data_IF_175194472246
#
_entry.id   IF_175194472246
#
_cell.length_a   1.000
_cell.length_b   1.000
_cell.length_c   1.000
_cell.angle_alpha   90.00
_cell.angle_beta   90.00
_cell.angle_gamma   90.00
#
_symmetry.space_group_name_H-M   'P 1'
#
loop_
_entity.id
_entity.type
_entity.pdbx_description
1 polymer ?
#
# COMPACT_ATOMS: atom_id res chain seq x y z
N UNK A 1 1.62 -45.45 39.15
CA UNK A 1 1.44 -43.94 38.88
C UNK A 1 -0.50 -44.04 39.44
N UNK A 2 -0.63 -43.54 40.09
CA UNK A 2 -2.44 -43.83 40.74
C UNK A 2 -3.01 -42.25 40.44
N UNK A 3 -4.21 -42.35 40.49
CA UNK A 3 -4.96 -41.55 39.99
C UNK A 3 -4.82 -40.46 41.14
N UNK A 4 -4.94 -39.92 42.57
CA UNK A 4 -3.75 -38.87 43.17
C UNK A 4 -3.04 -38.18 42.85
N UNK A 5 -1.41 -39.10 41.92
CA UNK A 5 -0.87 -38.47 41.45
C UNK A 5 -0.88 -38.14 40.17
N UNK A 6 -1.96 -38.44 39.20
CA UNK A 6 -2.49 -37.76 37.61
C UNK A 6 -3.20 -36.35 38.06
N UNK A 7 -3.91 -36.27 39.29
CA UNK A 7 -4.93 -35.15 39.53
C UNK A 7 -3.99 -34.64 40.47
N UNK A 8 -2.83 -34.46 41.03
CA UNK A 8 -2.07 -33.29 41.42
C UNK A 8 -1.18 -32.80 40.35
N UNK A 9 -0.42 -33.38 39.71
CA UNK A 9 0.50 -32.71 38.36
C UNK A 9 -0.74 -32.07 37.62
N UNK A 10 -1.82 -32.55 37.55
CA UNK A 10 -2.91 -31.64 36.49
C UNK A 10 -3.08 -30.34 37.46
N UNK A 11 -3.57 -30.37 38.48
CA UNK A 11 -3.66 -29.15 39.34
C UNK A 11 -2.50 -28.14 39.55
N UNK A 12 -1.59 -29.16 39.90
CA UNK A 12 -0.42 -27.70 39.78
C UNK A 12 0.19 -27.13 38.39
N UNK A 13 -0.30 -28.60 37.33
CA UNK A 13 -0.13 -27.33 35.75
C UNK A 13 -1.25 -26.34 35.80
N UNK A 14 -2.44 -26.38 36.60
CA UNK A 14 -2.87 -25.36 36.35
C UNK A 14 -2.93 -24.26 36.94
N UNK A 15 -2.02 -24.31 38.02
CA UNK A 15 -1.91 -23.23 39.42
C UNK A 15 -0.73 -22.31 38.45
N UNK A 16 0.82 -23.33 38.20
CA UNK A 16 1.61 -22.06 37.42
C UNK A 16 0.89 -21.60 36.13
N UNK A 17 0.05 -22.49 35.32
CA UNK A 17 -0.63 -21.82 34.55
C UNK A 17 -1.28 -20.41 34.80
N UNK A 18 -2.15 -20.48 35.36
CA UNK A 18 -2.51 -19.17 35.96
C UNK A 18 -1.75 -18.53 36.93
N UNK A 19 -1.22 -19.06 37.24
CA UNK A 19 -0.02 -17.26 37.92
C UNK A 19 0.90 -16.54 36.76
N UNK A 20 1.45 -17.85 36.20
CA UNK A 20 2.22 -17.06 34.53
C UNK A 20 1.18 -16.42 33.69
N UNK A 21 -0.20 -16.38 34.10
CA UNK A 21 -1.15 -15.49 33.14
C UNK A 21 -1.31 -14.35 33.66
N UNK A 22 -1.29 -14.60 34.96
CA UNK A 22 -1.97 -13.63 36.22
C UNK A 22 -0.76 -12.82 36.19
N UNK A 23 1.02 -12.95 35.78
CA UNK A 23 1.98 -12.18 35.80
C UNK A 23 2.16 -11.57 34.67
N UNK A 24 1.64 -12.01 33.20
CA UNK A 24 1.85 -11.32 32.23
C UNK A 24 0.87 -10.78 32.14
N UNK A 25 -0.86 -10.62 32.84
CA UNK A 25 -1.07 -9.89 32.45
C UNK A 25 -1.35 -8.11 33.32
N UNK A 26 -0.83 -8.91 34.58
CA UNK A 26 0.13 -7.85 35.16
C UNK A 26 0.96 -6.50 34.54
N UNK A 27 2.00 -7.37 34.24
CA UNK A 27 3.34 -7.03 33.11
C UNK A 27 2.64 -5.91 32.22
N UNK A 28 1.37 -6.35 31.16
CA UNK A 28 0.98 -5.44 30.07
C UNK A 28 0.08 -4.77 31.36
N UNK A 29 -0.41 -4.58 31.82
CA UNK A 29 -1.27 -3.69 32.89
C UNK A 29 -0.41 -2.30 33.06
N UNK A 30 0.82 -2.64 33.42
CA UNK A 30 2.11 -1.87 33.60
C UNK A 30 2.35 -0.89 32.53
N UNK A 31 2.68 -1.81 31.33
CA UNK A 31 3.21 -1.07 30.25
C UNK A 31 2.26 -0.19 29.85
N UNK A 32 0.67 -0.52 29.55
CA UNK A 32 -0.64 0.25 29.59
C UNK A 32 -0.11 1.42 30.25
N UNK A 33 -0.39 1.19 31.60
CA UNK A 33 -0.26 2.83 32.13
C UNK A 33 1.07 3.65 32.15
N UNK A 34 2.07 2.73 32.69
CA UNK A 34 2.92 3.88 32.45
C UNK A 34 3.92 4.16 31.44
N UNK A 35 3.32 3.43 29.94
CA UNK A 35 4.08 4.21 28.53
C UNK A 35 2.37 4.24 27.64
N UNK A 36 1.93 3.60 27.57
CA UNK A 36 0.88 3.64 26.59
C UNK A 36 -0.30 4.76 27.04
N UNK A 37 -0.81 5.17 28.16
CA UNK A 37 -1.18 5.90 28.49
C UNK A 37 -0.80 7.48 27.77
N UNK A 38 0.11 7.71 28.66
CA UNK A 38 0.92 8.86 28.42
C UNK A 38 1.06 9.48 26.77
N UNK A 39 1.59 8.40 26.51
CA UNK A 39 1.86 8.34 24.64
C UNK A 39 0.70 8.72 24.26
N UNK A 40 -0.63 8.01 24.39
CA UNK A 40 -2.09 8.35 23.98
C UNK A 40 -2.45 9.83 23.84
N UNK A 41 -2.07 10.23 25.54
CA UNK A 41 -2.58 11.70 25.81
C UNK A 41 -1.83 12.72 25.04
N UNK A 42 -0.64 12.04 24.85
CA UNK A 42 0.56 12.87 24.03
C UNK A 42 0.12 12.74 22.17
N UNK A 43 -0.07 11.85 21.96
CA UNK A 43 -0.98 11.74 20.72
C UNK A 43 -2.20 12.78 20.51
N UNK A 44 -2.48 12.94 21.32
CA UNK A 44 -3.98 13.95 21.16
C UNK A 44 -3.93 14.81 21.13
N UNK A 45 -2.43 15.60 21.97
CA UNK A 45 -2.64 16.88 21.97
C UNK A 45 -1.35 17.12 20.63
N UNK A 46 -0.73 16.39 20.22
CA UNK A 46 -0.49 15.80 18.95
C UNK A 46 -1.62 16.46 17.81
N UNK A 47 -2.23 15.48 17.99
CA UNK A 47 -3.38 15.98 16.82
C UNK A 47 -4.24 16.78 17.32
N UNK A 48 -4.60 17.61 18.01
CA UNK A 48 -5.19 18.47 18.63
C UNK A 48 -4.71 19.84 17.62
N UNK A 49 -2.71 20.34 17.99
CA UNK A 49 -2.60 21.19 17.64
C UNK A 49 -2.62 20.46 15.89
N UNK A 50 -2.07 19.83 15.35
CA UNK A 50 -1.85 19.46 13.57
C UNK A 50 -3.58 19.91 13.18
N UNK A 51 -4.47 19.33 13.53
CA UNK A 51 -5.86 20.11 13.06
C UNK A 51 -5.84 21.18 13.18
N UNK A 52 -5.62 21.96 13.93
CA UNK A 52 -5.55 23.26 14.46
C UNK A 52 -4.83 24.27 13.44
N UNK A 53 -3.97 23.83 12.94
CA UNK A 53 -3.36 24.12 11.50
C UNK A 53 -3.67 23.42 10.55
N UNK A 54 -4.18 22.62 10.00
CA UNK A 54 -4.86 22.39 8.89
C UNK A 54 -5.71 23.27 8.53
N UNK A 55 -6.78 23.75 9.86
CA UNK A 55 -7.97 24.69 9.56
C UNK A 55 -7.55 26.19 9.01
N UNK A 56 -5.48 26.26 9.37
CA UNK A 56 -5.33 27.63 9.05
C UNK A 56 -5.24 27.28 7.20
N UNK A 57 -4.43 26.66 7.11
CA UNK A 57 -3.36 26.44 6.32
C UNK A 57 -4.30 25.71 5.14
N UNK A 58 -5.36 24.93 5.24
CA UNK A 58 -6.18 24.47 3.77
C UNK A 58 -5.22 23.76 3.17
N UNK A 59 -4.65 23.06 3.23
CA UNK A 59 -3.45 22.41 2.20
C UNK A 59 -4.18 21.60 0.79
N UNK A 60 -4.07 21.86 -0.01
CA UNK A 60 -4.85 21.00 -0.67
C UNK A 60 -4.32 19.58 -0.93
N UNK A 61 -5.17 18.63 -0.41
CA UNK A 61 -4.30 17.13 -0.14
C UNK A 61 -5.40 16.35 -1.11
N UNK A 62 -4.91 15.46 -2.38
CA UNK A 62 -5.43 14.86 -3.64
C UNK A 62 -5.38 13.63 -3.00
N UNK A 63 -6.69 12.67 -2.70
CA UNK A 63 -6.73 11.55 -2.72
C UNK A 63 -7.29 10.62 -4.17
N UNK A 64 -6.46 9.44 -4.25
CA UNK A 64 -6.68 8.93 -5.28
C UNK A 64 -7.15 7.49 -5.06
N UNK A 65 -8.15 7.10 -5.50
CA UNK A 65 -9.00 5.68 -4.93
C UNK A 65 -9.37 4.59 -6.52
N UNK A 66 -8.63 3.67 -6.72
CA UNK A 66 -8.68 2.92 -7.64
C UNK A 66 -10.00 2.25 -7.45
N UNK A 67 -10.81 2.20 -8.75
CA UNK A 67 -11.99 1.29 -9.05
C UNK A 67 -12.06 0.55 -10.11
N UNK A 68 -11.98 -1.02 -9.91
CA UNK A 68 -12.00 -1.89 -10.84
C UNK A 68 -13.19 -1.80 -11.94
N UNK A 69 -12.80 -1.66 -13.18
CA UNK A 69 -13.57 -1.11 -14.51
C UNK A 69 -14.65 0.27 -14.25
N UNK A 70 -13.50 1.34 -13.35
CA UNK A 70 -14.20 2.44 -13.95
C UNK A 70 -13.05 3.68 -13.98
N UNK A 71 -11.93 3.41 -13.07
CA UNK A 71 -10.44 4.09 -13.21
C UNK A 71 -10.56 4.74 -11.59
N UNK A 72 -9.69 5.58 -11.77
CA UNK A 72 -9.37 6.60 -10.91
C UNK A 72 -10.34 7.64 -9.77
N UNK A 73 -11.14 7.39 -8.40
CA UNK A 73 -12.28 8.51 -8.11
C UNK A 73 -10.77 9.68 -7.45
N UNK A 74 -10.85 10.93 -8.23
CA UNK A 74 -10.15 11.89 -7.77
C UNK A 74 -11.21 12.86 -6.53
N UNK A 75 -10.35 13.10 -5.09
CA UNK A 75 -10.91 13.69 -4.19
C UNK A 75 -9.87 14.30 -3.65
N UNK A 76 -10.22 15.64 -3.04
CA UNK A 76 -10.00 16.75 -2.47
C UNK A 76 -10.01 16.45 -0.85
N UNK A 77 -9.51 16.24 -0.05
CA UNK A 77 -9.93 16.71 1.74
C UNK A 77 -10.36 17.65 1.84
N UNK A 78 -11.36 17.84 2.75
CA UNK A 78 -12.24 18.84 3.07
C UNK A 78 -11.54 18.65 4.66
N UNK A 79 -11.30 20.18 5.02
CA UNK A 79 -10.79 20.49 6.47
C UNK A 79 -11.57 20.86 7.78
N UNK A 80 -13.13 19.82 7.49
CA UNK A 80 -13.55 19.66 8.55
C UNK A 80 -13.51 18.43 8.83
N UNK A 81 -12.57 18.66 10.44
CA UNK A 81 -11.93 17.50 11.23
C UNK A 81 -12.58 17.85 12.40
N UNK A 82 -12.91 16.97 12.95
CA UNK A 82 -13.42 16.34 14.20
C UNK A 82 -12.30 15.55 15.24
N UNK A 83 -11.96 15.46 15.74
CA UNK A 83 -11.16 15.20 17.31
C UNK A 83 -12.20 14.37 18.20
N UNK A 84 -12.35 13.33 18.69
CA UNK A 84 -12.80 12.73 20.05
C UNK A 84 -11.65 11.81 20.40
N UNK A 85 -11.62 12.08 21.69
CA UNK A 85 -11.00 11.34 22.73
C UNK A 85 -11.92 10.67 23.54
N UNK A 86 -11.91 9.22 23.55
CA UNK A 86 -12.66 8.52 24.60
C UNK A 86 -11.53 8.08 25.80
N UNK A 87 -11.83 8.40 26.82
CA UNK A 87 -11.33 7.87 28.15
C UNK A 87 -11.76 6.73 28.65
N UNK A 88 -11.48 5.32 28.84
CA UNK A 88 -11.89 4.39 29.96
C UNK A 88 -10.80 4.04 30.87
N UNK A 89 -10.91 3.46 31.99
CA UNK A 89 -10.16 2.68 33.11
C UNK A 89 -9.50 2.17 32.48
N UNK A 90 -9.35 0.87 31.59
CA UNK A 90 -8.02 0.49 30.84
C UNK A 90 -8.08 0.32 29.26
N UNK A 91 -8.45 1.18 28.82
CA UNK A 91 -8.73 1.41 27.33
C UNK A 91 -8.76 3.11 26.76
N UNK A 92 -8.24 3.03 25.98
CA UNK A 92 -7.72 4.72 25.33
C UNK A 92 -8.01 4.76 24.12
N UNK A 93 -8.88 5.58 23.20
CA UNK A 93 -9.53 5.72 22.03
C UNK A 93 -9.34 7.12 21.47
N UNK A 94 -8.61 7.41 20.59
CA UNK A 94 -8.94 8.73 19.75
C UNK A 94 -9.34 8.49 18.48
N UNK A 95 -10.47 9.09 17.98
CA UNK A 95 -10.88 9.37 16.69
C UNK A 95 -10.93 10.29 15.75
N UNK A 96 -10.04 10.87 14.82
CA UNK A 96 -10.52 11.77 13.76
C UNK A 96 -10.90 11.35 12.61
N UNK A 97 -12.20 12.22 12.15
CA UNK A 97 -12.88 12.20 11.13
C UNK A 97 -12.98 13.29 10.36
N UNK A 98 -12.62 13.09 8.98
CA UNK A 98 -13.01 13.93 8.17
C UNK A 98 -13.61 13.76 6.75
N UNK A 99 -13.95 14.36 5.92
CA UNK A 99 -14.14 14.11 4.59
C UNK A 99 -13.58 14.57 3.52
N UNK A 100 -13.71 13.85 2.31
CA UNK A 100 -13.17 14.26 1.34
C UNK A 100 -13.63 14.49 0.12
N UNK A 101 -14.27 15.28 -0.72
CA UNK A 101 -15.12 15.81 -1.62
C UNK A 101 -14.28 15.18 -3.19
N UNK A 102 -15.65 14.41 -3.57
CA UNK A 102 -14.95 14.10 -4.90
C UNK A 102 -14.98 15.06 -6.03
N UNK A 103 -14.16 15.06 -6.82
CA UNK A 103 -13.75 16.17 -7.80
C UNK A 103 -14.36 15.65 -9.06
N UNK A 104 -15.51 15.40 -9.58
CA UNK A 104 -16.16 14.93 -10.95
C UNK A 104 -15.46 15.34 -11.77
N UNK A 105 -15.04 16.39 -12.04
CA UNK A 105 -14.63 17.24 -13.10
C UNK A 105 -13.62 15.97 -13.66
N UNK A 106 -12.49 15.62 -12.52
CA UNK A 106 -11.35 15.03 -12.90
C UNK A 106 -11.50 13.66 -13.15
N UNK A 107 -12.69 13.21 -12.17
CA UNK A 107 -12.99 11.98 -12.35
C UNK A 107 -13.21 11.40 -14.11
N UNK A 108 -13.48 10.22 -14.19
CA UNK A 108 -13.51 9.69 -15.42
C UNK A 108 -14.57 9.29 -16.01
N UNK A 109 -15.40 9.74 -16.72
CA UNK A 109 -16.67 9.53 -17.33
C UNK A 109 -16.72 8.21 -18.34
N UNK A 110 -17.40 6.94 -17.75
CA UNK A 110 -16.88 5.62 -18.06
C UNK A 110 -18.38 5.13 -18.39
N UNK A 111 -17.83 4.96 -19.85
CA UNK A 111 -19.32 3.78 -20.51
C UNK A 111 -19.04 2.38 -20.05
N UNK A 112 -19.48 1.68 -18.88
CA UNK A 112 -19.41 0.39 -18.86
C UNK A 112 -20.58 -0.43 -19.42
N UNK A 113 -20.31 -1.27 -20.96
CA UNK A 113 -21.31 -2.86 -21.07
C UNK A 113 -20.83 -3.49 -20.29
N UNK A 114 -22.03 -4.65 -20.69
CA UNK A 114 -22.19 -6.00 -19.99
C UNK A 114 -22.88 -5.44 -18.85
N UNK A 115 -24.41 -6.68 -18.64
CA UNK A 115 -25.06 -6.37 -17.56
C UNK A 115 -24.10 -6.80 -16.46
N UNK A 116 -23.50 -7.99 -16.25
CA UNK A 116 -22.71 -8.58 -15.01
C UNK A 116 -21.81 -6.79 -14.13
N UNK A 117 -21.38 -6.43 -15.18
CA UNK A 117 -20.25 -5.61 -14.93
C UNK A 117 -20.71 -4.04 -14.69
N UNK A 118 -21.90 -4.10 -15.42
CA UNK A 118 -22.71 -2.64 -14.96
C UNK A 118 -23.25 -3.01 -13.80
N UNK A 119 -23.94 -4.31 -13.07
CA UNK A 119 -24.09 -4.37 -11.61
C UNK A 119 -22.78 -4.27 -10.53
N UNK A 120 -21.79 -5.10 -11.13
CA UNK A 120 -20.66 -4.88 -9.84
C UNK A 120 -20.07 -2.98 -9.49
N UNK A 121 -20.19 -2.74 -11.30
CA UNK A 121 -19.83 -1.15 -10.97
C UNK A 121 -21.20 -0.26 -10.01
N UNK A 122 -21.98 -0.41 -10.30
CA UNK A 122 -23.30 -0.09 -9.43
C UNK A 122 -23.06 -0.43 -8.24
N UNK A 123 -23.20 -1.46 -7.94
CA UNK A 123 -23.18 -1.93 -6.25
C UNK A 123 -21.69 -1.06 -5.85
N UNK A 124 -20.68 -0.94 -6.58
CA UNK A 124 -19.55 -0.06 -5.61
C UNK A 124 -19.84 1.01 -5.16
N UNK A 125 -20.42 1.70 -6.84
CA UNK A 125 -20.76 3.14 -6.44
C UNK A 125 -21.97 3.48 -5.30
N UNK A 126 -22.66 2.53 -5.03
CA UNK A 126 -23.83 2.71 -3.95
C UNK A 126 -22.64 1.74 -3.04
N UNK A 127 -22.35 1.03 -2.51
CA UNK A 127 -21.89 0.76 -1.52
C UNK A 127 -20.65 2.32 -0.87
N UNK A 128 -19.92 2.64 -1.53
CA UNK A 128 -19.37 3.75 -1.51
C UNK A 128 -20.06 5.31 -1.48
N UNK A 129 -21.45 5.64 -2.31
CA UNK A 129 -21.76 6.54 -1.99
C UNK A 129 -21.43 7.71 -2.99
N UNK A 130 -20.58 7.07 -3.95
CA UNK A 130 -20.19 7.89 -5.19
C UNK A 130 -21.26 8.07 -6.30
N UNK A 131 -22.47 8.09 -6.32
CA UNK A 131 -23.33 8.96 -7.09
C UNK A 131 -23.77 7.42 -7.42
N UNK A 132 -24.53 7.27 -8.65
CA UNK A 132 -25.14 6.29 -9.39
C UNK A 132 -25.11 6.15 -11.06
N UNK A 133 -25.70 4.95 -11.86
CA UNK A 133 -25.82 5.05 -12.89
C UNK A 133 -26.25 5.90 -13.49
N UNK A 134 -25.53 6.70 -15.06
CA UNK A 134 -26.25 7.52 -15.84
C UNK A 134 -26.61 7.17 -16.80
N UNK A 135 -27.67 7.35 -17.50
CA UNK A 135 -27.99 6.95 -19.32
C UNK A 135 -28.05 4.79 -19.44
N UNK A 136 -28.66 4.51 -18.55
CA UNK A 136 -29.01 3.66 -19.12
C UNK A 136 -29.10 3.14 -20.55
N UNK A 137 -28.57 2.44 -20.96
CA UNK A 137 -29.32 1.80 -22.06
C UNK A 137 -29.48 0.03 -22.47
N UNK A 138 -31.20 -0.11 -22.71
CA UNK A 138 -31.37 -1.55 -22.52
C UNK A 138 -31.11 -1.86 -24.18
N UNK A 139 -31.28 -3.11 -24.06
CA UNK A 139 -32.05 -4.12 -25.33
C UNK A 139 -33.52 -4.42 -25.15
N UNK A 140 -34.02 -4.63 -25.86
CA UNK A 140 -35.47 -5.29 -26.28
C UNK A 140 -35.65 -6.12 -25.85
N UNK A 141 -35.13 -6.77 -24.35
CA UNK A 141 -35.26 -7.55 -23.42
C UNK A 141 -35.78 -6.48 -22.01
N UNK A 142 -35.60 -5.44 -22.06
CA UNK A 142 -35.47 -4.58 -21.13
C UNK A 142 -34.04 -4.62 -20.13
N UNK A 143 -32.48 -5.31 -20.49
CA UNK A 143 -31.56 -5.58 -19.55
C UNK A 143 -31.12 -4.06 -19.93
N UNK A 144 -30.24 -3.96 -18.97
CA UNK A 144 -29.31 -2.96 -19.24
C UNK A 144 -28.01 -3.33 -19.84
N UNK A 145 -27.59 -2.82 -21.19
CA UNK A 145 -26.78 -3.58 -21.61
C UNK A 145 -25.27 -2.62 -21.81
N UNK A 146 -25.61 -1.24 -21.51
CA UNK A 146 -24.35 -0.50 -21.28
C UNK A 146 -25.08 1.17 -20.58
N UNK A 147 -24.12 1.44 -19.63
CA UNK A 147 -24.31 2.14 -18.97
C UNK A 147 -22.95 3.72 -18.40
N UNK A 148 -23.35 4.81 -18.12
CA UNK A 148 -22.86 5.55 -17.92
C UNK A 148 -21.78 5.90 -16.72
N UNK A 149 -21.27 6.08 -15.97
CA UNK A 149 -20.50 6.15 -14.56
C UNK A 149 -20.18 7.47 -14.20
N UNK A 150 -20.38 8.09 -13.58
CA UNK A 150 -19.52 9.60 -13.42
C UNK A 150 -19.41 9.26 -11.60
N UNK A 151 -17.85 9.62 -10.92
CA UNK A 151 -17.94 9.94 -9.61
C UNK A 151 -18.20 10.90 -9.24
N UNK A 152 -19.19 11.05 -8.09
CA UNK A 152 -19.62 12.15 -7.32
C UNK A 152 -19.90 12.00 -5.77
N UNK A 153 -19.94 12.98 -5.27
CA UNK A 153 -20.27 13.07 -3.52
C UNK A 153 -18.96 13.23 -2.45
N UNK A 154 -18.66 12.42 -1.21
CA UNK A 154 -18.13 12.83 -0.34
C UNK A 154 -17.61 11.18 0.19
N UNK A 155 -16.53 11.08 0.76
CA UNK A 155 -15.88 10.19 1.15
C UNK A 155 -15.77 10.24 2.37
N UNK A 156 -16.23 10.18 3.62
CA UNK A 156 -15.27 9.74 5.31
C UNK A 156 -14.35 9.33 5.12
N UNK A 157 -13.57 9.89 5.74
CA UNK A 157 -12.10 9.76 6.40
C UNK A 157 -12.49 9.55 8.01
N UNK A 158 -11.56 8.68 8.37
CA UNK A 158 -11.36 8.25 9.94
C UNK A 158 -9.81 7.62 10.23
N UNK A 159 -9.10 7.84 11.32
CA UNK A 159 -7.45 7.91 11.77
C UNK A 159 -8.78 7.60 13.06
N UNK A 160 -8.54 5.88 13.33
CA UNK A 160 -8.45 5.01 14.78
C UNK A 160 -7.63 4.89 15.67
N UNK A 161 -7.26 5.47 16.63
CA UNK A 161 -5.58 5.25 17.39
C UNK A 161 -5.95 4.37 19.07
N UNK A 162 -6.09 3.49 19.01
CA UNK A 162 -6.80 2.65 20.53
C UNK A 162 -5.66 1.60 20.91
N UNK A 163 -5.74 2.31 22.65
CA UNK A 163 -4.72 1.24 23.19
C UNK A 163 -5.62 0.74 24.56
N UNK A 164 -5.36 -0.79 24.78
CA UNK A 164 -6.07 -1.28 25.70
C UNK A 164 -5.18 -2.18 26.52
N UNK A 165 -5.60 -1.73 28.04
CA UNK A 165 -4.29 -2.75 29.07
C UNK A 165 -4.55 -4.88 28.58
N UNK A 166 -4.90 -5.10 27.84
CA UNK A 166 -4.99 -6.57 28.00
C UNK A 166 -4.26 -6.90 26.68
N UNK A 167 -3.83 -6.07 25.63
CA UNK A 167 -3.12 -6.14 24.82
C UNK A 167 -1.57 -5.42 24.86
N UNK A 168 -1.52 -4.20 25.78
CA UNK A 168 -0.35 -3.70 25.75
C UNK A 168 0.12 -3.00 24.40
N UNK A 169 -0.45 -2.62 23.56
CA UNK A 169 -0.50 -2.45 22.09
C UNK A 169 -1.15 -1.51 21.63
N UNK A 170 -0.10 -0.26 20.96
CA UNK A 170 -1.38 0.89 20.04
C UNK A 170 -1.36 0.46 18.18
N UNK A 171 -2.83 0.24 18.71
CA UNK A 171 -3.49 0.17 17.36
C UNK A 171 -4.01 0.92 16.22
N UNK A 172 -3.64 1.37 15.01
CA UNK A 172 -4.17 2.85 14.27
C UNK A 172 -4.88 1.69 13.09
N UNK A 173 -5.87 2.36 12.58
CA UNK A 173 -6.68 2.09 11.82
C UNK A 173 -7.11 3.22 10.85
N UNK A 174 -6.68 3.37 9.81
CA UNK A 174 -7.25 4.13 8.53
C UNK A 174 -8.12 3.97 7.98
N UNK A 175 -9.58 4.60 7.65
CA UNK A 175 -10.54 4.61 6.94
C UNK A 175 -10.15 5.06 5.79
N UNK A 176 -10.40 4.74 4.77
CA UNK A 176 -10.59 5.22 3.34
C UNK A 176 -9.39 6.40 2.63
N UNK A 177 -8.04 6.59 3.26
CA UNK A 177 -7.08 6.88 2.98
C UNK A 177 -6.47 6.75 1.27
N UNK A 178 -6.28 5.09 1.27
CA UNK A 178 -5.56 4.53 0.44
C UNK A 178 -6.28 4.00 -1.11
N UNK A 179 -7.19 3.30 -0.72
CA UNK A 179 -8.17 2.86 -0.94
C UNK A 179 -9.81 2.65 -0.20
N UNK A 180 -10.56 2.51 -0.92
CA UNK A 180 -12.14 2.12 0.04
C UNK A 180 -11.92 1.15 0.93
N UNK A 181 -11.29 0.85 1.77
CA UNK A 181 -10.98 -0.18 2.88
C UNK A 181 -10.13 0.72 4.19
N UNK A 182 -10.51 -0.25 4.98
CA UNK A 182 -9.69 0.53 6.17
C UNK A 182 -8.13 -0.49 6.46
N UNK A 183 -7.06 0.44 6.64
CA UNK A 183 -5.71 -0.42 6.77
C UNK A 183 -5.39 -0.20 8.05
N UNK A 184 -4.70 -0.81 8.85
CA UNK A 184 -3.94 -0.87 10.20
C UNK A 184 -2.75 -0.69 10.49
N UNK A 185 -2.30 -0.41 11.42
CA UNK A 185 -1.17 -1.05 12.00
C UNK A 185 -1.19 -1.49 13.59
N UNK A 186 -0.56 -2.13 14.21
CA UNK A 186 -0.38 -2.47 15.41
C UNK A 186 0.94 -2.08 15.99
N UNK A 187 1.24 -1.53 16.96
CA UNK A 187 2.91 -0.77 17.28
C UNK A 187 3.15 -1.03 18.80
N UNK A 188 3.91 -1.23 18.97
CA UNK A 188 4.21 -1.99 20.55
C UNK A 188 4.50 -0.38 21.21
N UNK A 189 4.20 -0.01 22.90
CA UNK A 189 4.14 0.79 23.60
C UNK A 189 5.41 1.30 23.50
N UNK A 190 6.74 0.82 23.41
CA UNK A 190 7.82 1.71 23.29
C UNK A 190 8.32 2.17 21.90
N UNK A 191 7.51 2.08 21.04
CA UNK A 191 7.54 3.04 19.75
C UNK A 191 6.38 3.53 19.56
N UNK A 192 5.25 3.70 20.76
CA UNK A 192 4.19 5.20 20.51
C UNK A 192 4.78 6.11 20.87
N UNK A 193 5.78 7.23 20.30
CA UNK A 193 6.57 8.09 20.18
C UNK A 193 6.21 9.76 19.15
N UNK A 194 6.93 10.65 19.62
CA UNK A 194 6.64 11.84 18.50
C UNK A 194 7.21 11.18 17.38
N UNK A 195 8.06 10.17 17.17
CA UNK A 195 8.59 9.65 15.70
C UNK A 195 6.98 9.38 14.84
N UNK A 196 6.53 8.19 15.78
CA UNK A 196 5.06 8.01 15.60
C UNK A 196 4.19 8.90 14.67
N UNK A 197 4.12 10.18 15.75
CA UNK A 197 2.99 10.52 15.54
C UNK A 197 3.39 11.57 14.36
N UNK A 198 4.51 11.90 14.07
CA UNK A 198 4.68 12.70 12.58
C UNK A 198 4.27 11.62 11.27
N UNK A 199 4.75 10.54 11.57
CA UNK A 199 4.65 10.04 10.43
C UNK A 199 2.80 9.34 10.08
N UNK A 200 2.20 9.61 10.86
CA UNK A 200 0.92 9.81 11.48
C UNK A 200 0.35 11.02 10.56
N UNK A 201 1.20 12.00 10.87
CA UNK A 201 0.49 13.48 10.06
C UNK A 201 1.29 13.37 8.62
N UNK A 202 2.30 12.89 8.48
CA UNK A 202 3.13 13.34 7.08
C UNK A 202 2.04 11.80 6.06
N UNK A 203 1.48 10.84 6.77
CA UNK A 203 0.27 9.88 6.03
C UNK A 203 -1.27 10.49 5.85
N UNK A 204 -1.49 11.45 6.87
CA UNK A 204 -2.99 12.29 6.74
C UNK A 204 -2.39 13.11 5.74
N UNK A 205 -1.26 13.98 5.04
CA UNK A 205 -1.32 14.79 4.27
C UNK A 205 -0.90 14.18 2.96
N UNK A 206 -0.79 12.59 2.91
CA UNK A 206 -0.05 11.96 1.53
C UNK A 206 1.09 12.27 1.18
N UNK A 207 1.79 12.60 2.25
CA UNK A 207 3.56 13.30 2.24
C UNK A 207 4.36 11.36 1.96
N UNK A 208 5.66 11.39 1.77
CA UNK A 208 5.98 10.62 1.78
C UNK A 208 6.77 10.07 3.02
N UNK A 209 5.81 8.77 3.24
CA UNK A 209 6.32 8.23 5.10
C UNK A 209 6.34 6.92 5.31
N UNK A 210 6.98 6.23 5.85
CA UNK A 210 6.88 4.85 6.18
C UNK A 210 6.03 3.71 6.98
N UNK A 211 4.91 4.89 7.65
CA UNK A 211 3.68 4.43 8.86
C UNK A 211 3.17 2.55 8.61
N UNK A 212 3.10 2.44 6.78
CA UNK A 212 2.05 1.10 6.63
C UNK A 212 3.65 0.69 6.23
N UNK A 213 4.15 0.68 6.04
CA UNK A 213 5.56 -0.30 5.99
C UNK A 213 5.64 -1.16 6.49
N UNK A 214 5.49 -2.20 6.26
CA UNK A 214 5.77 -3.37 6.91
C UNK A 214 7.28 -3.38 7.42
N UNK A 215 7.92 -3.61 8.65
CA UNK A 215 9.11 -3.49 9.30
C UNK A 215 10.03 -4.86 8.43
N UNK A 216 9.93 -5.11 7.68
CA UNK A 216 11.00 -6.09 7.16
C UNK A 216 12.17 -6.11 7.93
N UNK A 217 11.92 -7.23 8.98
CA UNK A 217 13.05 -7.71 9.75
C UNK A 217 14.40 -7.65 8.98
N UNK A 218 15.29 -6.52 10.08
CA UNK A 218 16.51 -5.94 9.05
C UNK A 218 17.24 -7.55 8.37
N UNK A 219 17.30 -8.29 8.75
CA UNK A 219 17.99 -9.65 8.19
C UNK A 219 17.36 -10.01 6.57
N UNK A 220 16.05 -9.83 6.67
CA UNK A 220 15.11 -9.55 5.59
C UNK A 220 15.41 -8.81 4.88
N UNK A 221 15.63 -7.65 5.02
CA UNK A 221 15.77 -6.15 4.27
C UNK A 221 17.49 -6.38 3.90
N UNK A 222 18.28 -7.36 4.45
CA UNK A 222 20.03 -7.36 3.91
C UNK A 222 19.58 -8.33 2.67
N UNK A 223 18.64 -9.31 2.92
CA UNK A 223 18.47 -10.48 2.16
C UNK A 223 18.41 -10.06 1.02
N UNK A 224 17.09 -9.00 0.69
CA UNK A 224 16.66 -8.49 -0.58
C UNK A 224 17.72 -7.53 -1.40
N UNK A 225 18.31 -6.59 -0.56
CA UNK A 225 19.27 -5.94 -1.07
C UNK A 225 20.53 -6.46 -1.79
N UNK A 226 21.02 -7.85 -1.10
CA UNK A 226 21.79 -8.30 -1.72
C UNK A 226 21.28 -9.51 -2.91
N UNK A 227 20.03 -9.75 -2.79
CA UNK A 227 19.42 -10.21 -3.93
C UNK A 227 19.88 -9.32 -5.11
N UNK A 228 18.93 -7.69 -4.79
CA UNK A 228 19.17 -6.83 -5.77
C UNK A 228 20.22 -6.57 -6.61
N UNK A 229 21.27 -6.72 -6.05
CA UNK A 229 22.87 -6.39 -6.00
C UNK A 229 22.96 -7.80 -7.10
N UNK A 230 22.56 -9.01 -6.76
CA UNK A 230 23.09 -9.68 -7.59
C UNK A 230 22.34 -9.14 -9.06
N UNK A 231 21.30 -9.21 -8.82
CA UNK A 231 20.28 -9.04 -10.03
C UNK A 231 20.99 -7.92 -10.86
N UNK A 232 21.55 -6.59 -10.31
CA UNK A 232 22.24 -5.48 -10.91
C UNK A 232 23.67 -6.62 -11.35
N UNK A 233 24.15 -7.05 -10.84
CA UNK A 233 25.55 -7.80 -11.46
C UNK A 233 25.14 -8.31 -12.48
N UNK A 234 23.95 -9.10 -12.18
CA UNK A 234 23.64 -9.99 -14.09
C UNK A 234 23.07 -9.30 -14.89
N UNK A 235 22.46 -8.48 -14.25
CA UNK A 235 22.06 -7.60 -15.71
C UNK A 235 23.17 -7.12 -16.23
N UNK A 236 24.12 -6.15 -15.61
CA UNK A 236 25.61 -5.36 -16.43
C UNK A 236 26.04 -6.72 -17.16
N UNK A 237 26.30 -7.95 -16.51
CA UNK A 237 27.08 -9.05 -17.17
C UNK A 237 26.40 -9.39 -18.52
N UNK A 238 24.96 -9.72 -18.23
CA UNK A 238 24.31 -9.74 -19.64
C UNK A 238 24.62 -8.63 -20.87
N UNK A 239 24.49 -7.80 -20.13
CA UNK A 239 24.63 -6.58 -21.40
C UNK A 239 26.18 -6.36 -22.13
N UNK A 240 26.69 -7.12 -21.00
CA UNK A 240 28.36 -6.81 -21.84
C UNK A 240 28.59 -7.92 -22.51
N UNK A 241 27.97 -9.19 -22.61
CA UNK A 241 28.12 -10.51 -23.26
C UNK A 241 26.95 -9.92 -24.37
N UNK A 242 26.25 -9.64 -24.22
CA UNK A 242 25.09 -8.84 -25.45
C UNK A 242 26.26 -8.10 -26.82
N UNK A 243 27.17 -6.95 -25.81
CA UNK A 243 27.67 -6.19 -26.39
C UNK A 243 28.75 -6.90 -27.36
N UNK A 244 29.17 -8.01 -26.39
CA UNK A 244 30.82 -8.91 -27.12
C UNK A 244 30.15 -9.78 -28.07
N UNK A 245 28.94 -9.91 -27.78
CA UNK A 245 28.17 -10.85 -29.37
C UNK A 245 27.92 -10.26 -30.74
N UNK A 246 28.28 -9.03 -29.86
CA UNK A 246 28.11 -7.46 -31.35
C UNK A 246 28.35 -7.72 -32.38
N UNK A 247 29.63 -7.26 -31.40
CA UNK A 247 30.88 -7.19 -31.87
C UNK A 247 31.34 -8.37 -32.64
N UNK A 248 31.78 -9.30 -32.64
CA UNK A 248 32.15 -10.31 -32.97
C UNK A 248 31.15 -10.91 -34.18
N UNK A 249 29.94 -10.67 -34.12
CA UNK A 249 28.98 -10.77 -35.51
C UNK A 249 29.39 -9.50 -36.67
N UNK A 250 29.63 -7.76 -36.15
CA UNK A 250 30.16 -7.20 -36.83
C UNK A 250 31.60 -7.56 -37.61
N UNK A 251 32.28 -8.15 -36.67
CA UNK A 251 33.59 -8.78 -37.08
C UNK A 251 33.84 -9.74 -38.04
N UNK A 252 32.92 -10.72 -38.01
CA UNK A 252 32.72 -12.02 -38.72
C UNK A 252 31.95 -11.48 -40.50
N UNK A 253 31.10 -10.62 -39.95
CA UNK A 253 30.13 -9.46 -40.93
C UNK A 253 31.67 -8.97 -41.80
N UNK A 254 32.52 -8.25 -41.37
CA UNK A 254 33.61 -7.70 -42.27
C UNK A 254 34.64 -8.40 -42.97
N UNK A 255 34.97 -9.74 -41.94
CA UNK A 255 35.69 -10.45 -43.02
C UNK A 255 34.81 -11.02 -43.96
N UNK A 256 33.73 -11.46 -43.99
CA UNK A 256 33.00 -11.73 -44.58
C UNK A 256 32.72 -11.46 -46.33
N UNK A 257 32.52 -9.90 -45.81
CA UNK A 257 32.56 -9.05 -47.00
C UNK A 257 34.27 -8.56 -47.94
N UNK A 258 35.20 -8.70 -46.81
CA UNK A 258 36.46 -8.79 -47.13
C UNK A 258 37.10 -9.98 -48.06
N UNK A 259 36.67 -10.96 -47.69
CA UNK A 259 37.12 -12.05 -48.28
C UNK A 259 36.03 -12.08 -49.71
N UNK A 260 34.58 -11.73 -50.11
CA UNK A 260 33.74 -11.42 -51.00
C UNK A 260 34.48 -10.58 -51.91
N UNK A 261 34.98 -9.00 -51.74
CA UNK A 261 35.70 -8.60 -52.37
C UNK A 261 36.89 -8.75 -53.18
N UNK A 262 37.82 -9.85 -52.16
CA UNK A 262 39.13 -9.95 -53.29
C UNK A 262 38.74 -11.35 -53.84
N UNK A 263 37.48 -12.34 -53.80
CA UNK A 263 37.30 -13.27 -54.67
C UNK A 263 36.68 -12.33 -55.87
N UNK A 264 36.15 -11.38 -55.64
CA UNK A 264 35.49 -10.85 -56.95
C UNK A 264 36.60 -9.81 -57.91
N UNK A 265 37.86 -9.19 -56.85
CA UNK A 265 38.71 -8.76 -57.74
C UNK A 265 39.35 -9.67 -58.56
N UNK A 266 40.01 -11.32 -57.63
CA UNK A 266 40.16 -12.36 -58.24
C UNK A 266 39.31 -12.61 -59.84
N UNK A 267 38.45 -12.39 -59.35
CA UNK A 267 37.56 -13.11 -61.00
C UNK A 267 37.60 -11.83 -61.67
N UNK A 268 37.73 -10.38 -61.62
CA UNK A 268 38.12 -9.36 -62.65
C UNK A 268 39.34 -9.98 -63.18
N UNK A 269 40.45 -9.82 -62.54
CA UNK A 269 41.59 -10.33 -63.17
C UNK A 269 41.83 -11.96 -63.83
N UNK A 270 40.83 -12.80 -63.96
CA UNK A 270 41.24 -14.47 -64.48
C UNK A 270 39.60 -13.41 -65.76
N UNK A 271 39.33 -12.49 -65.74
CA UNK A 271 38.14 -12.54 -66.88
C UNK A 271 39.37 -11.84 -67.98
N UNK A 272 40.22 -11.04 -67.87
CA UNK A 272 40.97 -10.34 -68.54
C UNK A 272 41.98 -11.16 -68.97
N UNK A 273 42.43 -12.19 -68.55
CA UNK A 273 43.13 -13.16 -68.88
C UNK A 273 42.73 -13.94 -70.06
N UNK A 274 41.61 -14.18 -70.90
CA UNK A 274 40.92 -15.10 -71.33
C UNK A 274 40.32 -14.37 -72.70
N UNK A 275 40.61 -13.40 -73.05
CA UNK A 275 40.32 -12.37 -74.29
C UNK A 275 41.55 -12.25 -75.44
N UNK A 276 42.64 -13.05 -75.13
CA UNK A 276 43.35 -13.16 -76.09
C UNK A 276 44.24 -14.54 -76.65
N UNK A 277 43.26 -15.08 -77.64
CA UNK A 277 43.83 -16.10 -78.57
C UNK A 277 42.43 -16.01 -79.52
#
# INVERSE_FOLDING_TARGET
MGLLDSLEQEADKRRSGEADEAQRRAERGEIYRTQLEPAMDALHDYLQRFVAHLKVVHPRVALRHPIPGYGDVIAYLDHDYELRYGRQSHSREIKLVSHATVASAECPSAVVRGSGKIKTVAALFQRHRLGGMLAPEKDAGGEVVAATFKAKGRIPLALTASADATTAQLKLAFANYDDFATVGRSVAAGQADEALFEEIGRYLLREANSLLREDLPDNVRLHLKAKVQQQEIRRRWEARIETLQHEEVAMLRSRHTLRGRIAEALGRLRRWGRSGD
#
